data_IF_019729285567
#
_entry.id   IF_019729285567
#
_cell.length_a   1.000
_cell.length_b   1.000
_cell.length_c   1.000
_cell.angle_alpha   90.00
_cell.angle_beta   90.00
_cell.angle_gamma   90.00
#
_symmetry.space_group_name_H-M   'P 1'
#
loop_
_entity.id
_entity.type
_entity.pdbx_description
1 polymer ?
#
# COMPACT_ATOMS: atom_id res chain seq x y z
N UNK A 1 9.28 -21.61 15.41
CA UNK A 1 9.29 -21.19 14.03
C UNK A 1 10.99 -20.34 14.00
N UNK A 2 11.65 -20.66 13.52
CA UNK A 2 12.90 -20.31 13.64
C UNK A 2 13.21 -19.45 12.47
N UNK A 3 13.45 -17.92 12.19
CA UNK A 3 13.69 -16.82 10.94
C UNK A 3 15.48 -16.74 11.02
N UNK A 4 16.21 -17.86 11.51
CA UNK A 4 17.41 -17.80 11.16
C UNK A 4 17.40 -18.22 9.73
N UNK A 5 18.53 -17.03 9.11
CA UNK A 5 18.89 -17.87 7.40
C UNK A 5 19.52 -19.01 7.29
N UNK A 6 19.51 -20.00 6.79
CA UNK A 6 20.07 -21.27 6.56
C UNK A 6 21.14 -21.08 5.37
N UNK A 7 22.24 -22.30 5.52
CA UNK A 7 23.03 -22.01 4.63
C UNK A 7 22.70 -21.57 2.90
N UNK A 8 21.34 -21.80 2.73
CA UNK A 8 20.85 -21.81 1.64
C UNK A 8 20.20 -20.58 1.29
N UNK A 9 19.71 -19.88 2.32
CA UNK A 9 19.64 -18.20 2.45
C UNK A 9 20.90 -17.52 2.36
N UNK A 10 21.93 -17.89 2.34
CA UNK A 10 23.26 -17.47 2.45
C UNK A 10 23.43 -17.63 1.14
N UNK A 11 23.38 -18.33 0.93
CA UNK A 11 23.79 -18.53 -1.07
C UNK A 11 22.88 -17.96 -1.50
N UNK A 12 21.75 -17.77 -1.14
CA UNK A 12 20.88 -16.91 -2.57
C UNK A 12 21.34 -15.16 -2.21
N UNK A 13 21.93 -14.62 -0.68
CA UNK A 13 21.77 -13.53 -0.32
C UNK A 13 23.27 -13.53 -1.46
N UNK A 14 24.42 -14.40 -1.52
CA UNK A 14 25.68 -14.13 -2.21
C UNK A 14 25.26 -13.84 -3.52
N UNK A 15 24.34 -14.77 -4.29
CA UNK A 15 23.66 -14.90 -5.72
C UNK A 15 23.00 -13.17 -5.36
N UNK A 16 22.24 -12.92 -4.93
CA UNK A 16 21.50 -11.40 -5.30
C UNK A 16 22.70 -10.40 -5.14
N UNK A 17 23.75 -10.62 -3.86
CA UNK A 17 24.39 -9.69 -4.26
C UNK A 17 25.43 -9.09 -5.73
N UNK A 18 25.75 -10.45 -5.77
CA UNK A 18 26.85 -10.19 -7.26
C UNK A 18 25.84 -10.17 -8.18
N UNK A 19 25.13 -10.54 -8.58
CA UNK A 19 23.57 -9.64 -9.53
C UNK A 19 23.78 -8.40 -9.24
N UNK A 20 23.19 -8.22 -8.77
CA UNK A 20 23.08 -6.54 -8.47
C UNK A 20 24.47 -5.99 -8.36
N UNK A 21 25.62 -6.02 -7.89
CA UNK A 21 26.99 -5.49 -8.34
C UNK A 21 27.25 -5.31 -9.76
N UNK A 22 27.05 -6.46 -10.71
CA UNK A 22 27.14 -6.47 -12.18
C UNK A 22 26.20 -5.92 -12.61
N UNK A 23 24.81 -5.89 -12.45
CA UNK A 23 23.92 -5.40 -13.37
C UNK A 23 23.36 -4.14 -12.60
N UNK A 24 23.77 -3.21 -11.22
CA UNK A 24 23.39 -2.18 -11.17
C UNK A 24 24.66 -1.13 -11.15
N UNK A 25 24.59 -1.48 -12.66
CA UNK A 25 26.11 -0.27 -12.59
C UNK A 25 25.67 0.24 -14.23
N UNK A 26 26.43 1.43 -14.46
CA UNK A 26 26.28 1.48 -15.80
C UNK A 26 25.52 2.99 -15.40
N UNK A 27 24.23 3.20 -16.88
CA UNK A 27 23.31 4.29 -16.45
C UNK A 27 22.38 3.90 -15.31
N UNK A 28 21.93 2.88 -14.56
CA UNK A 28 21.47 2.25 -13.31
C UNK A 28 22.15 2.99 -11.95
N UNK A 29 23.46 3.11 -12.53
CA UNK A 29 24.10 3.69 -11.03
C UNK A 29 23.86 4.96 -10.83
N UNK A 30 22.83 5.89 -12.14
CA UNK A 30 22.76 7.09 -11.93
C UNK A 30 21.53 7.07 -11.06
N UNK A 31 20.44 6.16 -10.77
CA UNK A 31 19.40 5.60 -10.37
C UNK A 31 19.48 5.52 -8.68
N UNK A 32 20.98 5.41 -8.16
CA UNK A 32 21.66 4.70 -6.68
C UNK A 32 20.80 6.16 -6.01
N UNK A 33 20.03 5.69 -4.79
CA UNK A 33 19.29 6.38 -4.13
C UNK A 33 20.70 6.57 -2.53
N UNK A 34 20.29 7.68 -1.92
CA UNK A 34 21.01 7.67 -0.43
C UNK A 34 20.30 7.03 0.75
N UNK A 35 19.09 7.31 0.68
CA UNK A 35 18.13 7.03 1.08
C UNK A 35 17.42 6.08 0.46
N UNK A 36 16.87 4.40 1.14
CA UNK A 36 16.27 3.43 0.21
C UNK A 36 15.02 4.04 -0.53
N UNK A 37 14.94 4.48 -1.58
CA UNK A 37 13.53 5.14 -1.62
C UNK A 37 12.16 4.40 -1.33
N UNK A 38 11.46 5.23 -1.00
CA UNK A 38 10.26 4.69 -1.31
C UNK A 38 9.37 4.41 -2.42
N UNK A 39 8.75 3.92 -3.17
CA UNK A 39 8.02 3.35 -4.26
C UNK A 39 7.14 4.99 -5.45
N UNK A 40 8.38 6.09 -5.12
CA UNK A 40 7.36 7.24 -5.44
C UNK A 40 8.86 8.27 -5.43
N UNK A 41 9.67 7.86 -4.75
CA UNK A 41 10.70 9.36 -4.09
C UNK A 41 11.84 9.15 -5.41
N UNK A 42 11.81 8.94 -6.40
CA UNK A 42 12.66 8.53 -7.53
C UNK A 42 12.61 9.53 -8.59
N UNK A 43 13.62 10.52 -8.11
CA UNK A 43 14.50 11.75 -9.19
C UNK A 43 15.67 11.24 -9.81
N UNK A 44 14.94 10.67 -11.19
CA UNK A 44 15.50 10.21 -12.13
C UNK A 44 14.80 9.45 -13.50
N UNK A 45 15.61 9.80 -14.34
CA UNK A 45 14.68 9.44 -15.79
C UNK A 45 13.96 7.93 -15.98
N UNK A 46 12.85 8.38 -15.81
CA UNK A 46 11.63 7.24 -16.58
C UNK A 46 11.85 6.41 -17.31
N UNK A 47 12.74 6.93 -18.26
CA UNK A 47 13.12 5.80 -19.24
C UNK A 47 14.34 4.41 -18.32
N UNK A 48 15.12 4.85 -17.66
CA UNK A 48 16.32 4.18 -17.24
C UNK A 48 15.74 3.44 -16.29
N UNK A 49 14.18 4.18 -15.25
CA UNK A 49 13.82 3.43 -14.38
C UNK A 49 13.04 1.89 -14.87
N UNK A 50 12.03 2.57 -16.21
CA UNK A 50 11.73 1.58 -16.42
C UNK A 50 12.66 0.11 -17.21
N UNK A 51 13.77 0.45 -17.56
CA UNK A 51 14.83 -0.41 -18.17
C UNK A 51 14.93 -1.15 -17.14
N UNK A 52 15.56 -0.11 -15.87
CA UNK A 52 16.08 -1.04 -14.67
C UNK A 52 15.06 -2.29 -14.36
N UNK A 53 13.32 -2.16 -14.43
CA UNK A 53 12.31 -3.29 -14.09
C UNK A 53 12.53 -4.28 -14.98
N UNK A 54 12.64 -3.89 -16.22
CA UNK A 54 12.93 -5.27 -17.54
C UNK A 54 14.39 -5.56 -17.23
N UNK A 55 15.42 -4.92 -16.16
CA UNK A 55 16.53 -5.90 -15.77
C UNK A 55 16.35 -6.83 -15.17
N UNK A 56 15.74 -6.44 -13.74
CA UNK A 56 14.99 -7.01 -12.94
C UNK A 56 14.23 -8.24 -13.44
N UNK A 57 13.48 -8.00 -14.13
CA UNK A 57 12.77 -9.39 -15.42
C UNK A 57 13.71 -10.10 -15.76
N UNK A 58 14.37 -9.74 -16.16
CA UNK A 58 15.45 -10.61 -17.04
C UNK A 58 16.38 -11.57 -16.11
N UNK A 59 16.44 -10.57 -15.18
CA UNK A 59 17.16 -11.76 -13.99
C UNK A 59 16.27 -12.56 -13.25
N UNK A 60 15.13 -12.58 -13.43
CA UNK A 60 13.92 -13.01 -12.76
C UNK A 60 13.72 -12.97 -11.64
N UNK A 61 13.96 -11.89 -11.29
CA UNK A 61 13.72 -10.94 -9.43
C UNK A 61 12.79 -10.69 -9.07
N UNK A 62 11.78 -10.68 -10.04
CA UNK A 62 10.17 -9.96 -10.05
C UNK A 62 9.00 -11.35 -10.07
N UNK A 63 8.42 -11.24 -8.94
CA UNK A 63 7.41 -11.83 -8.63
C UNK A 63 7.91 -13.23 -7.95
N UNK A 64 8.98 -13.34 -7.27
CA UNK A 64 9.47 -14.46 -6.17
C UNK A 64 9.20 -14.98 -5.65
N UNK A 65 7.87 -14.79 -5.21
CA UNK A 65 6.48 -15.23 -4.28
C UNK A 65 5.61 -15.94 -4.55
N UNK A 66 5.22 -15.65 -6.19
CA UNK A 66 4.35 -16.18 -6.34
C UNK A 66 4.43 -17.71 -7.07
N UNK A 67 3.03 -18.24 -6.64
CA UNK A 67 2.99 -19.60 -7.10
C UNK A 67 2.86 -20.22 -8.13
N UNK A 68 3.44 -21.13 -8.52
CA UNK A 68 3.95 -21.50 -9.63
C UNK A 68 2.98 -23.10 -10.02
N UNK A 69 2.04 -22.97 -8.98
CA UNK A 69 1.63 -24.99 -9.68
C UNK A 69 0.71 -24.10 -10.75
N UNK A 70 0.09 -23.25 -10.90
CA UNK A 70 -0.54 -22.80 -12.16
C UNK A 70 0.39 -22.36 -13.58
N UNK A 71 1.44 -22.75 -13.44
CA UNK A 71 2.38 -22.21 -14.65
C UNK A 71 3.92 -21.59 -14.26
N UNK A 72 5.06 -20.89 -14.75
CA UNK A 72 5.76 -20.51 -15.14
C UNK A 72 5.40 -19.16 -15.57
N UNK A 73 5.77 -17.87 -15.35
CA UNK A 73 5.29 -16.84 -15.71
C UNK A 73 6.79 -16.17 -16.36
N UNK A 74 8.21 -16.88 -15.81
CA UNK A 74 9.00 -15.69 -16.31
C UNK A 74 10.23 -15.33 -15.01
N UNK A 75 9.35 -15.97 -13.85
CA UNK A 75 9.87 -15.46 -12.84
C UNK A 75 10.73 -16.82 -12.06
N UNK A 76 11.41 -16.38 -10.91
CA UNK A 76 11.96 -17.33 -10.16
C UNK A 76 11.31 -17.54 -9.20
N UNK A 77 11.37 -18.47 -8.51
CA UNK A 77 10.56 -19.00 -7.25
C UNK A 77 11.50 -18.88 -5.73
N UNK A 78 11.21 -18.01 -4.74
CA UNK A 78 12.00 -18.41 -3.57
C UNK A 78 11.02 -18.23 -2.44
N UNK A 79 11.74 -18.93 -1.40
CA UNK A 79 11.15 -18.84 -0.10
C UNK A 79 10.63 -17.48 0.83
N UNK A 80 9.55 -17.41 1.56
CA UNK A 80 9.78 -16.09 2.16
C UNK A 80 11.02 -15.51 3.10
N UNK A 81 11.75 -16.38 3.47
CA UNK A 81 13.28 -16.24 3.90
C UNK A 81 13.88 -15.51 2.77
N UNK A 82 14.20 -15.99 1.97
CA UNK A 82 14.79 -15.56 0.39
C UNK A 82 13.98 -14.61 0.16
N UNK A 83 13.09 -14.81 -0.30
CA UNK A 83 12.41 -13.07 -0.52
C UNK A 83 12.84 -11.89 0.87
N UNK A 84 13.13 -12.42 1.94
CA UNK A 84 13.27 -10.81 2.30
C UNK A 84 14.83 -10.60 2.60
N UNK A 85 15.80 -11.80 2.05
CA UNK A 85 17.31 -11.78 1.71
C UNK A 85 17.09 -10.80 0.59
N UNK A 86 16.33 -10.93 -0.58
CA UNK A 86 16.11 -10.49 -1.74
C UNK A 86 16.33 -8.40 -1.61
N UNK A 87 14.94 -8.43 -0.32
CA UNK A 87 14.85 -7.39 -0.48
C UNK A 87 16.15 -6.60 0.68
N UNK A 88 16.40 -6.89 1.58
CA UNK A 88 17.93 -6.75 2.35
C UNK A 88 18.74 -6.24 1.23
N UNK A 89 19.46 -6.90 0.45
CA UNK A 89 20.23 -6.73 -0.75
C UNK A 89 20.04 -5.89 -2.08
N UNK A 90 18.76 -5.59 -2.12
CA UNK A 90 18.53 -4.65 -3.01
C UNK A 90 18.47 -3.34 -1.95
N UNK A 91 17.92 -3.08 -1.30
CA UNK A 91 18.26 -1.79 -0.16
C UNK A 91 20.01 -1.86 -0.23
N UNK A 92 20.26 -2.82 0.38
CA UNK A 92 21.79 -2.71 0.73
C UNK A 92 22.30 -2.25 -0.59
N UNK A 93 22.06 -2.39 -2.07
CA UNK A 93 23.09 -2.17 -3.07
C UNK A 93 22.34 -0.50 -3.14
N UNK A 94 21.40 0.18 -2.98
CA UNK A 94 21.03 1.42 -2.71
C UNK A 94 20.12 1.58 -3.91
N UNK A 95 19.62 0.40 -4.58
CA UNK A 95 18.53 0.87 -5.97
C UNK A 95 17.46 1.49 -5.74
N UNK A 96 17.06 2.04 -6.07
CA UNK A 96 15.76 2.97 -6.28
C UNK A 96 14.29 2.24 -6.42
N UNK A 97 13.61 2.55 -5.35
CA UNK A 97 12.08 1.97 -5.64
C UNK A 97 11.33 1.53 -6.70
N UNK A 98 10.76 0.66 -7.04
CA UNK A 98 10.52 -0.45 -7.49
C UNK A 98 9.09 0.84 -8.25
N UNK A 99 9.23 0.52 -9.63
CA UNK A 99 7.81 1.14 -10.57
C UNK A 99 7.11 -0.07 -10.12
N UNK A 100 7.59 -1.38 -10.75
CA UNK A 100 6.58 -2.34 -11.15
C UNK A 100 6.07 -3.14 -9.87
N UNK A 101 6.44 -2.09 -8.46
CA UNK A 101 5.61 -3.12 -7.72
C UNK A 101 4.12 -3.18 -7.47
N UNK A 102 3.11 -2.48 -7.87
CA UNK A 102 2.04 -2.64 -8.02
C UNK A 102 1.31 -3.83 -8.75
N UNK A 103 2.04 -4.19 -9.98
CA UNK A 103 1.89 -5.03 -10.71
C UNK A 103 2.27 -6.68 -9.94
N UNK A 104 3.59 -6.45 -9.30
CA UNK A 104 4.25 -7.26 -8.99
C UNK A 104 3.94 -7.98 -7.45
N UNK A 105 3.35 -7.13 -6.69
CA UNK A 105 3.25 -7.28 -5.16
C UNK A 105 1.15 -7.08 -4.75
N UNK A 106 1.22 -6.61 -6.01
CA UNK A 106 -0.60 -6.60 -5.56
C UNK A 106 -1.31 -7.31 -6.84
N UNK A 107 -1.40 -6.65 -7.86
CA UNK A 107 -2.21 -7.25 -8.96
C UNK A 107 -1.40 -9.07 -9.27
N UNK A 108 -0.35 -9.07 -9.71
CA UNK A 108 0.12 -10.97 -9.48
C UNK A 108 -0.32 -11.79 -8.59
N UNK A 109 -0.33 -11.64 -7.21
CA UNK A 109 -1.38 -12.51 -6.56
C UNK A 109 -2.80 -12.54 -6.71
N UNK A 110 -3.60 -11.40 -6.94
CA UNK A 110 -4.80 -11.34 -7.29
C UNK A 110 -5.05 -12.02 -7.83
N UNK A 111 -4.14 -12.07 -9.19
CA UNK A 111 -4.53 -12.71 -11.09
C UNK A 111 -4.57 -14.33 -10.67
N UNK A 112 -3.34 -14.32 -9.58
CA UNK A 112 -3.34 -16.07 -9.17
C UNK A 112 -4.42 -16.57 -8.63
N UNK A 113 -5.00 -15.70 -7.50
CA UNK A 113 -6.10 -16.10 -6.65
C UNK A 113 -7.03 -15.86 -7.44
N UNK A 114 -7.82 -15.11 -8.43
CA UNK A 114 -9.17 -14.91 -8.82
C UNK A 114 -9.21 -14.27 -10.20
N UNK A 115 -8.08 -14.27 -10.83
CA UNK A 115 -8.12 -14.48 -12.36
C UNK A 115 -8.53 -15.88 -13.10
N UNK A 116 -8.52 -15.83 -13.70
CA UNK A 116 -9.41 -16.63 -14.88
C UNK A 116 -7.74 -17.08 -15.63
N UNK A 117 -7.90 -18.45 -16.78
CA UNK A 117 -6.22 -18.76 -17.34
C UNK A 117 -5.72 -17.82 -18.35
N UNK A 118 -7.16 -17.51 -19.06
CA UNK A 118 -6.85 -15.84 -20.23
C UNK A 118 -5.97 -15.11 -19.35
N UNK A 119 -6.61 -14.54 -18.78
CA UNK A 119 -5.76 -13.02 -17.59
C UNK A 119 -4.31 -13.67 -16.84
N UNK A 120 -4.19 -14.55 -16.30
CA UNK A 120 -2.93 -15.13 -15.95
C UNK A 120 -2.10 -15.31 -17.07
N UNK A 121 -2.32 -15.99 -18.21
CA UNK A 121 -1.65 -15.84 -19.44
C UNK A 121 -1.53 -14.88 -19.40
N UNK A 122 -2.26 -13.71 -19.93
CA UNK A 122 -1.85 -12.56 -20.49
C UNK A 122 -1.16 -11.56 -19.89
N UNK A 123 -1.18 -11.25 -18.26
CA UNK A 123 -0.85 -10.22 -17.57
C UNK A 123 0.50 -10.35 -16.66
N UNK A 124 0.25 -11.93 -16.04
CA UNK A 124 1.62 -12.17 -15.33
C UNK A 124 3.20 -12.21 -15.75
N UNK A 125 3.06 -12.60 -17.13
CA UNK A 125 4.48 -12.62 -17.59
C UNK A 125 4.63 -11.39 -18.17
N UNK A 126 4.51 -10.27 -18.68
CA UNK A 126 4.75 -8.89 -18.49
C UNK A 126 5.00 -8.05 -17.26
N UNK A 127 4.13 -8.50 -16.43
CA UNK A 127 4.49 -8.02 -14.94
C UNK A 127 5.69 -8.46 -14.87
N UNK A 128 5.91 -10.25 -14.84
CA UNK A 128 7.24 -10.83 -14.10
C UNK A 128 8.65 -10.53 -15.12
N UNK A 129 8.40 -10.14 -15.91
CA UNK A 129 9.19 -9.08 -16.97
C UNK A 129 9.74 -7.47 -16.82
N UNK A 130 8.87 -7.07 -15.56
CA UNK A 130 9.16 -5.55 -15.82
C UNK A 130 8.67 -4.73 -16.91
N UNK A 131 8.06 -5.24 -17.64
CA UNK A 131 7.35 -4.25 -18.89
C UNK A 131 6.05 -3.69 -18.86
N UNK A 132 5.44 -4.33 -17.75
CA UNK A 132 4.19 -3.25 -17.52
C UNK A 132 4.25 -2.55 -16.64
N UNK A 133 3.55 -1.39 -16.41
CA UNK A 133 3.40 -0.36 -15.09
C UNK A 133 2.22 -0.50 -14.33
N UNK A 134 1.83 -0.58 -13.57
CA UNK A 134 0.39 -0.64 -12.69
C UNK A 134 0.00 0.47 -11.97
N UNK A 135 -1.02 1.10 -11.56
CA UNK A 135 -1.55 1.63 -10.68
C UNK A 135 -3.14 1.25 -10.11
N UNK A 136 -3.24 1.87 -9.12
CA UNK A 136 -4.85 1.05 -8.44
C UNK A 136 -5.74 2.43 -8.39
N UNK A 137 -6.66 2.42 -9.36
CA UNK A 137 -7.66 2.84 -8.66
C UNK A 137 -9.06 3.08 -7.86
N UNK A 138 -8.59 2.88 -6.78
CA UNK A 138 -9.22 2.71 -5.47
C UNK A 138 -10.04 3.82 -5.01
N UNK A 139 -9.49 4.38 -4.23
CA UNK A 139 -10.06 5.86 -3.48
C UNK A 139 -10.39 6.38 -4.37
N UNK A 140 -11.31 7.41 -4.07
CA UNK A 140 -12.56 8.18 -4.37
C UNK A 140 -12.03 9.66 -3.54
N UNK A 141 -12.49 11.09 -4.04
CA UNK A 141 -12.72 12.32 -3.11
C UNK A 141 -13.19 12.08 -1.83
N UNK A 142 -14.40 11.60 -2.21
CA UNK A 142 -15.43 11.04 -0.96
C UNK A 142 -15.48 10.28 -0.48
N UNK A 143 -14.59 8.75 -0.65
CA UNK A 143 -14.26 7.34 -0.17
C UNK A 143 -12.91 6.93 -0.06
N UNK A 144 -12.31 7.63 0.66
CA UNK A 144 -10.98 6.91 0.99
C UNK A 144 -11.27 5.17 2.50
N UNK A 145 -10.99 5.84 3.69
CA UNK A 145 -11.14 4.51 4.60
C UNK A 145 -12.84 3.87 4.38
N UNK A 146 -14.05 4.43 4.49
CA UNK A 146 -15.14 3.89 3.77
C UNK A 146 -14.89 3.50 1.81
N UNK A 147 -14.11 2.65 1.58
CA UNK A 147 -13.53 2.28 0.61
C UNK A 147 -15.38 1.73 -0.07
N UNK A 148 -16.06 0.78 0.70
CA UNK A 148 -17.30 0.74 -0.13
C UNK A 148 -18.14 1.61 -0.45
N UNK A 149 -17.94 2.85 -0.06
CA UNK A 149 -18.70 4.12 -0.86
C UNK A 149 -18.56 4.53 -2.01
N UNK A 150 -17.50 4.17 -2.43
CA UNK A 150 -17.26 4.64 -3.50
C UNK A 150 -19.00 4.74 -4.88
N UNK A 151 -18.20 5.30 -5.89
CA UNK A 151 -19.30 5.85 -6.89
C UNK A 151 -18.79 5.84 -8.14
N UNK A 152 -17.29 5.67 -8.74
CA UNK A 152 -16.98 5.40 -9.69
C UNK A 152 -18.14 4.24 -10.53
N UNK A 153 -18.86 4.35 -11.79
CA UNK A 153 -19.77 3.61 -12.42
C UNK A 153 -18.71 2.61 -13.22
N UNK A 154 -19.17 1.20 -13.57
CA UNK A 154 -18.92 1.09 -14.89
C UNK A 154 -19.94 0.23 -15.49
N UNK A 155 -20.32 0.55 -16.81
CA UNK A 155 -21.73 -0.09 -17.48
C UNK A 155 -20.94 -0.89 -18.37
N UNK A 156 -21.75 -2.35 -18.36
CA UNK A 156 -21.60 -3.16 -19.59
C UNK A 156 -22.36 -2.23 -21.10
N UNK A 157 -21.22 -2.62 -21.89
CA UNK A 157 -21.63 -2.02 -23.52
C UNK A 157 -21.76 -3.98 -24.45
N UNK A 158 -22.84 -4.65 -24.27
CA UNK A 158 -23.02 -5.90 -24.52
C UNK A 158 -22.38 -5.87 -26.04
N UNK A 159 -23.16 -4.97 -27.01
CA UNK A 159 -22.69 -5.23 -28.30
C UNK A 159 -21.22 -4.67 -28.78
N UNK A 160 -20.76 -4.21 -27.88
CA UNK A 160 -18.93 -3.99 -28.26
C UNK A 160 -18.19 -5.00 -27.17
N UNK A 161 -18.58 -5.95 -25.98
CA UNK A 161 -18.13 -6.83 -25.48
C UNK A 161 -17.38 -5.89 -24.29
N UNK A 162 -17.66 -4.74 -24.02
CA UNK A 162 -16.63 -3.81 -22.86
C UNK A 162 -17.54 -3.47 -22.07
N UNK A 163 -16.61 -2.40 -20.82
CA UNK A 163 -17.32 -1.91 -20.08
C UNK A 163 -16.87 -0.55 -20.45
N UNK A 164 -17.92 0.78 -20.06
CA UNK A 164 -17.71 2.15 -20.21
C UNK A 164 -17.76 2.62 -18.85
N UNK A 165 -16.54 2.91 -18.29
CA UNK A 165 -16.13 3.19 -16.99
C UNK A 165 -16.38 5.28 -17.20
N UNK A 166 -17.00 5.42 -15.84
CA UNK A 166 -16.88 7.07 -15.27
C UNK A 166 -16.58 7.46 -13.95
N UNK A 167 -16.10 8.46 -13.55
CA UNK A 167 -15.49 8.57 -12.07
C UNK A 167 -14.59 9.34 -12.25
N UNK A 168 -13.86 9.05 -10.40
CA UNK A 168 -12.72 10.20 -10.30
C UNK A 168 -12.14 8.98 -9.41
N UNK A 169 -11.03 8.70 -9.11
CA UNK A 169 -9.91 8.27 -8.21
C UNK A 169 -8.62 9.58 -7.41
N UNK A 170 -8.34 9.15 -6.48
CA UNK A 170 -7.37 9.94 -6.02
C UNK A 170 -6.18 9.31 -5.40
N UNK A 171 -5.58 9.84 -5.05
CA UNK A 171 -4.01 9.03 -4.66
C UNK A 171 -3.80 8.05 -5.15
N UNK A 172 -4.09 7.87 -6.54
CA UNK A 172 -3.39 6.55 -7.34
C UNK A 172 -1.95 7.12 -7.53
N UNK A 173 -1.42 6.30 -6.81
CA UNK A 173 0.54 6.17 -7.13
C UNK A 173 0.68 5.76 -8.74
N UNK A 174 1.69 6.61 -9.00
CA UNK A 174 2.14 6.71 -10.71
C UNK A 174 1.37 6.23 -12.17
N UNK A 175 -0.20 6.98 -11.49
CA UNK A 175 -0.66 7.02 -12.72
C UNK A 175 -0.27 7.53 -14.43
N UNK A 176 0.66 8.49 -14.13
CA UNK A 176 0.82 9.14 -15.03
C UNK A 176 2.32 8.56 -15.87
N UNK A 177 2.76 7.22 -15.30
CA UNK A 177 3.38 6.33 -15.82
C UNK A 177 2.85 5.02 -16.00
N UNK A 178 1.74 4.65 -15.30
CA UNK A 178 0.95 3.15 -15.61
C UNK A 178 0.56 3.16 -16.65
N UNK A 179 0.67 2.18 -17.19
CA UNK A 179 0.17 1.42 -18.48
C UNK A 179 -1.27 0.77 -18.53
N UNK A 180 -1.49 0.58 -17.31
CA UNK A 180 -2.64 -0.13 -16.82
C UNK A 180 -3.13 0.11 -15.38
N UNK A 181 -4.64 0.28 -15.28
CA UNK A 181 -4.92 0.42 -13.80
C UNK A 181 -5.92 -0.69 -13.53
N UNK A 182 -5.76 -1.51 -12.04
CA UNK A 182 -6.86 -2.00 -11.69
C UNK A 182 -8.00 -1.12 -11.24
N UNK A 183 -8.94 -1.04 -11.50
CA UNK A 183 -9.88 -0.11 -11.18
C UNK A 183 -11.27 -0.83 -10.10
N UNK A 184 -11.52 -0.02 -9.14
CA UNK A 184 -12.57 -0.67 -8.09
C UNK A 184 -14.06 -0.04 -8.78
N UNK A 185 -15.14 -0.41 -9.31
CA UNK A 185 -16.04 0.61 -9.99
C UNK A 185 -17.79 -0.47 -9.78
N UNK A 186 -18.26 0.30 -9.67
CA UNK A 186 -19.73 -0.22 -9.40
C UNK A 186 -20.43 -0.87 -10.55
N UNK A 187 -21.17 -1.86 -11.05
CA UNK A 187 -21.29 -2.09 -12.22
C UNK A 187 -23.07 -2.32 -12.07
N UNK A 188 -23.10 -2.95 -11.04
CA UNK A 188 -24.63 -2.65 -10.65
C UNK A 188 -25.33 -1.71 -10.34
N UNK A 189 -26.65 -0.94 -10.82
CA UNK A 189 -27.00 0.08 -10.69
C UNK A 189 -27.81 -0.07 -9.13
N UNK A 190 -27.81 0.71 -8.34
CA UNK A 190 -28.57 0.67 -7.62
C UNK A 190 -28.08 0.11 -5.84
N UNK A 191 -26.64 -1.23 -6.36
CA UNK A 191 -26.05 -1.38 -5.38
C UNK A 191 -25.46 -0.46 -4.35
N UNK A 192 -25.42 -0.74 -3.38
CA UNK A 192 -24.75 -0.15 -2.05
C UNK A 192 -23.70 -0.76 -1.31
N UNK A 193 -22.85 0.51 -0.74
CA UNK A 193 -21.83 -0.22 0.05
C UNK A 193 -20.95 -0.85 -0.87
N UNK A 194 -20.89 -2.68 -0.24
CA UNK A 194 -20.18 -3.47 -0.81
C UNK A 194 -20.46 -4.64 -1.93
N UNK A 195 -21.57 -4.50 -2.07
CA UNK A 195 -22.47 -4.80 -3.27
C UNK A 195 -22.42 -4.38 -4.63
N UNK A 196 -22.51 -5.07 -5.59
CA UNK A 196 -22.17 -4.45 -7.10
C UNK A 196 -21.16 -4.04 -7.62
N UNK A 197 -19.81 -4.18 -6.91
CA UNK A 197 -18.74 -3.45 -7.11
C UNK A 197 -18.04 -4.70 -7.56
N UNK A 198 -17.16 -4.14 -8.88
CA UNK A 198 -16.31 -5.26 -9.64
C UNK A 198 -15.10 -4.45 -9.88
N UNK A 199 -13.94 -5.54 -10.13
CA UNK A 199 -12.90 -5.58 -10.57
C UNK A 199 -12.15 -5.20 -11.33
N UNK A 200 -11.24 -4.23 -12.12
CA UNK A 200 -11.51 -4.38 -13.54
C UNK A 200 -10.47 -3.97 -14.32
N UNK A 201 -9.49 -4.55 -15.03
CA UNK A 201 -8.43 -4.36 -16.07
C UNK A 201 -8.34 -3.25 -16.66
N UNK A 202 -8.30 -1.71 -16.49
CA UNK A 202 -8.26 -0.77 -17.57
C UNK A 202 -7.16 -0.06 -18.03
N UNK A 203 -6.68 -0.46 -19.55
CA UNK A 203 -5.84 0.43 -20.22
C UNK A 203 -5.37 2.00 -20.10
N UNK A 204 -4.41 2.46 -19.44
CA UNK A 204 -4.12 4.14 -18.81
C UNK A 204 -4.38 4.72 -20.20
N UNK A 205 -3.12 4.43 -21.66
CA UNK A 205 -3.67 5.05 -23.17
C UNK A 205 -4.51 5.56 -23.50
N UNK A 206 -5.95 6.40 -22.73
CA UNK A 206 -6.72 6.09 -23.74
C UNK A 206 -7.40 7.69 -23.59
N UNK A 207 -6.77 8.83 -24.97
CA UNK A 207 -6.72 9.81 -24.82
C UNK A 207 -8.14 10.44 -25.23
N UNK A 208 -8.45 11.48 -24.62
CA UNK A 208 -9.75 11.88 -24.28
C UNK A 208 -10.76 11.18 -23.46
N UNK A 209 -10.01 10.17 -23.07
CA UNK A 209 -11.37 9.23 -21.99
C UNK A 209 -10.75 9.47 -20.58
N UNK A 210 -9.83 8.94 -20.78
CA UNK A 210 -8.57 9.17 -19.02
C UNK A 210 -7.73 10.38 -18.99
N UNK A 211 -8.43 11.21 -18.17
CA UNK A 211 -7.24 12.50 -17.63
C UNK A 211 -6.55 11.80 -16.53
N UNK A 212 -5.20 11.91 -15.83
CA UNK A 212 -4.44 12.08 -15.03
C UNK A 212 -4.07 13.10 -14.84
N UNK A 213 -4.15 13.84 -13.54
CA UNK A 213 -3.53 15.11 -12.88
C UNK A 213 -2.64 14.75 -11.91
N UNK A 214 -1.57 15.08 -11.57
CA UNK A 214 -0.23 14.55 -10.67
C UNK A 214 -0.73 15.48 -9.66
N UNK A 215 -1.03 15.02 -8.45
CA UNK A 215 -0.90 15.79 -7.03
C UNK A 215 0.78 16.17 -6.56
N UNK A 216 1.11 17.52 -6.72
CA UNK A 216 2.22 17.88 -5.95
C UNK A 216 2.24 17.82 -4.31
N UNK A 217 3.42 17.05 -3.73
CA UNK A 217 3.15 16.93 -2.58
C UNK A 217 3.80 17.66 -1.85
N UNK A 218 4.72 17.64 -0.73
CA UNK A 218 5.10 18.84 0.23
C UNK A 218 7.14 18.47 -0.13
N UNK A 219 7.10 17.43 -0.91
CA UNK A 219 8.53 16.97 -0.94
C UNK A 219 8.69 18.09 -2.27
N UNK A 220 8.02 17.96 -3.11
CA UNK A 220 8.11 18.53 -4.18
C UNK A 220 7.79 17.74 -5.44
N UNK A 221 7.98 16.34 -5.13
CA UNK A 221 7.58 15.34 -5.79
C UNK A 221 6.44 15.38 -6.37
N UNK A 222 5.61 14.64 -7.16
CA UNK A 222 4.17 14.08 -7.67
C UNK A 222 3.85 12.78 -8.15
N UNK A 223 4.00 12.23 -6.79
CA UNK A 223 3.66 10.46 -7.29
C UNK A 223 2.32 10.19 -7.14
N UNK A 224 1.67 10.89 -6.29
CA UNK A 224 0.22 10.57 -6.38
C UNK A 224 -0.98 11.47 -7.35
N UNK A 225 -1.59 11.01 -7.89
CA UNK A 225 -2.36 11.63 -8.72
C UNK A 225 -3.96 11.46 -9.06
N UNK A 226 -4.82 12.14 -8.98
CA UNK A 226 -6.15 12.41 -9.86
C UNK A 226 -6.39 11.57 -10.72
N UNK A 227 -7.16 10.68 -10.90
CA UNK A 227 -7.39 10.04 -12.74
C UNK A 227 -8.85 10.18 -12.59
N UNK A 228 -9.56 11.24 -13.51
CA UNK A 228 -10.39 11.00 -14.31
C UNK A 228 -10.57 10.02 -15.29
N UNK A 229 -12.09 9.62 -15.09
CA UNK A 229 -12.42 8.82 -16.22
C UNK A 229 -13.67 8.85 -17.11
N UNK A 230 -13.37 9.46 -18.21
CA UNK A 230 -15.20 10.01 -18.75
C UNK A 230 -15.21 8.91 -20.43
N UNK A 231 -15.74 7.60 -20.08
CA UNK A 231 -16.38 6.74 -20.37
C UNK A 231 -14.79 5.88 -21.15
N UNK A 232 -14.24 5.79 -20.11
CA UNK A 232 -12.73 4.97 -20.73
C UNK A 232 -13.41 3.77 -20.76
N UNK A 233 -12.63 2.81 -21.48
CA UNK A 233 -12.99 1.44 -22.04
C UNK A 233 -12.30 0.61 -21.38
N UNK A 234 -12.81 -0.89 -20.80
CA UNK A 234 -12.33 -1.91 -20.84
C UNK A 234 -13.10 -3.11 -21.54
N UNK A 235 -12.43 -3.89 -21.90
CA UNK A 235 -13.13 -5.09 -22.31
C UNK A 235 -13.60 -6.24 -21.27
N UNK A 236 -14.56 -6.89 -21.84
CA UNK A 236 -15.10 -7.81 -20.43
C UNK A 236 -14.49 -9.04 -20.12
N UNK A 237 -13.24 -9.46 -20.77
CA UNK A 237 -12.64 -10.33 -20.06
C UNK A 237 -11.09 -9.79 -19.34
N UNK A 238 -11.33 -8.21 -19.13
CA UNK A 238 -10.72 -7.83 -18.34
C UNK A 238 -11.43 -7.44 -16.83
N UNK A 239 -12.14 -8.01 -16.51
CA UNK A 239 -13.14 -8.34 -15.54
C UNK A 239 -12.49 -9.46 -14.20
N UNK A 240 -12.05 -9.05 -13.38
CA UNK A 240 -11.35 -9.97 -12.53
C UNK A 240 -12.46 -10.81 -11.54
N UNK A 241 -12.37 -12.06 -11.60
CA UNK A 241 -13.55 -12.96 -10.00
C UNK A 241 -15.35 -12.69 -10.62
N UNK A 242 -15.17 -11.94 -11.54
CA UNK A 242 -16.96 -11.64 -12.36
C UNK A 242 -17.51 -10.38 -11.61
N UNK A 243 -18.66 -10.20 -12.33
CA UNK A 243 -19.47 -9.21 -12.07
C UNK A 243 -20.05 -9.07 -10.60
N UNK A 244 -19.82 -8.00 -9.97
CA UNK A 244 -20.44 -7.75 -8.69
C UNK A 244 -19.58 -8.76 -7.69
N UNK A 245 -18.35 -9.15 -7.84
CA UNK A 245 -17.61 -9.92 -7.01
C UNK A 245 -16.50 -9.26 -6.74
N UNK A 246 -16.54 -7.83 -7.32
CA UNK A 246 -14.96 -7.19 -6.95
C UNK A 246 -14.80 -6.68 -5.82
N UNK A 247 -15.22 -6.64 -4.29
CA UNK A 247 -15.19 -6.32 -3.29
C UNK A 247 -14.30 -7.57 -2.54
N UNK A 248 -15.15 -8.98 -3.01
CA UNK A 248 -14.50 -10.13 -2.53
C UNK A 248 -12.83 -10.22 -3.42
N UNK A 249 -12.34 -9.45 -4.62
CA UNK A 249 -11.28 -9.51 -4.99
C UNK A 249 -10.52 -8.50 -4.60
N UNK A 250 -10.75 -7.86 -4.32
CA UNK A 250 -10.36 -6.36 -3.14
C UNK A 250 -9.83 -7.08 -2.05
N UNK A 251 -10.46 -7.20 -0.96
CA UNK A 251 -10.55 -7.39 0.16
C UNK A 251 -9.32 -8.31 -0.10
N UNK A 252 -8.90 -9.31 -0.48
CA UNK A 252 -7.93 -10.54 -1.29
C UNK A 252 -6.41 -9.86 -1.55
N UNK A 253 -6.92 -8.76 -2.39
CA UNK A 253 -5.64 -7.33 -2.70
C UNK A 253 -5.10 -7.04 -1.81
N UNK A 254 -6.15 -6.36 -0.81
CA UNK A 254 -5.41 -5.72 0.42
C UNK A 254 -5.10 -6.58 1.59
N UNK A 255 -5.34 -7.87 1.82
CA UNK A 255 -4.70 -8.71 2.28
C UNK A 255 -3.34 -8.77 2.50
N UNK A 256 -3.02 -9.24 1.02
CA UNK A 256 -1.65 -9.09 0.56
C UNK A 256 -0.39 -8.28 0.73
N UNK A 257 -1.53 -6.77 0.63
CA UNK A 257 -0.54 -6.05 0.98
C UNK A 257 -0.14 -5.41 2.08
N UNK A 258 -0.27 -6.07 3.26
CA UNK A 258 -0.09 -6.11 5.09
C UNK A 258 0.82 -7.07 5.11
N UNK A 259 1.25 -7.81 4.32
CA UNK A 259 2.29 -8.70 4.87
C UNK A 259 3.90 -8.29 4.40
N UNK A 260 4.40 -8.52 3.57
CA UNK A 260 5.84 -8.63 3.01
C UNK A 260 6.32 -7.48 2.81
N UNK A 261 4.97 -6.29 2.63
CA UNK A 261 5.79 -4.66 2.44
C UNK A 261 6.44 -4.17 3.83
N UNK A 262 5.70 -4.80 5.02
CA UNK A 262 5.91 -3.70 6.25
C UNK A 262 7.39 -4.70 6.65
N UNK A 263 7.46 -5.87 6.15
CA UNK A 263 9.56 -6.07 6.18
C UNK A 263 10.15 -5.45 5.14
N UNK A 264 9.77 -4.82 4.24
CA UNK A 264 10.43 -4.05 2.93
C UNK A 264 11.10 -2.88 3.98
N UNK A 265 9.81 -2.02 4.14
CA UNK A 265 9.58 -0.63 4.92
C UNK A 265 10.78 -0.84 6.07
N UNK A 266 10.49 -1.93 6.37
CA UNK A 266 11.44 -2.20 8.36
C UNK A 266 12.68 -2.19 7.71
N UNK A 267 13.01 -2.78 6.64
CA UNK A 267 14.78 -2.65 5.87
C UNK A 267 14.90 -1.50 5.69
N UNK A 268 14.08 -0.65 5.07
CA UNK A 268 14.21 0.72 4.53
C UNK A 268 14.76 1.84 6.27
N UNK A 269 14.06 1.69 7.16
CA UNK A 269 14.20 2.89 7.97
C UNK A 269 15.22 1.70 9.15
N UNK A 270 16.09 0.59 8.62
CA UNK A 270 17.01 0.03 9.73
C UNK A 270 18.31 0.97 8.85
N UNK A 271 18.07 0.79 7.30
CA UNK A 271 19.29 1.44 6.44
C UNK A 271 19.48 3.03 6.66
N UNK A 272 18.08 3.75 6.97
CA UNK A 272 18.33 5.25 7.52
C UNK A 272 19.36 5.51 8.82
N UNK A 273 18.35 4.54 10.02
CA UNK A 273 19.00 4.56 11.40
C UNK A 273 19.91 4.39 10.92
N UNK A 274 20.63 3.14 10.49
CA UNK A 274 22.22 3.31 9.92
C UNK A 274 23.00 4.02 9.70
N UNK A 275 22.78 5.18 8.96
CA UNK A 275 23.41 6.31 8.43
C UNK A 275 23.27 6.96 9.04
N UNK A 276 22.09 7.66 9.69
CA UNK A 276 22.55 8.33 11.26
C UNK A 276 23.40 8.25 12.24
N UNK A 277 23.52 6.26 12.39
CA UNK A 277 24.55 6.14 13.78
C UNK A 277 25.46 6.48 13.17
N UNK A 278 25.57 6.38 12.13
CA UNK A 278 27.04 6.10 11.39
C UNK A 278 27.68 8.31 11.47
N UNK A 279 26.80 8.85 11.04
CA UNK A 279 27.09 10.06 11.08
C UNK A 279 27.45 10.60 12.61
N UNK A 280 26.79 9.89 13.54
CA UNK A 280 26.48 10.78 14.64
C UNK A 280 28.32 9.69 15.51
N UNK A 281 28.82 8.83 15.07
CA UNK A 281 30.16 8.25 15.24
C UNK A 281 30.96 9.22 14.40
N UNK A 282 30.84 9.61 13.40
CA UNK A 282 31.91 10.13 12.68
C UNK A 282 32.15 11.73 13.22
N UNK A 283 30.99 12.36 13.69
CA UNK A 283 31.03 13.44 14.23
C UNK A 283 31.49 13.89 15.72
N UNK A 284 31.25 12.95 16.55
CA UNK A 284 31.14 12.48 17.91
C UNK A 284 30.21 12.85 19.09
N UNK A 285 28.54 13.17 17.68
CA UNK A 285 27.67 12.81 18.26
C UNK A 285 27.11 12.04 19.18
N UNK A 286 27.77 10.84 18.85
CA UNK A 286 26.86 9.93 19.79
C UNK A 286 27.51 9.23 21.14
N UNK A 287 28.68 10.52 21.63
CA UNK A 287 29.41 10.83 22.55
C UNK A 287 28.64 11.01 23.75
N UNK A 288 27.15 12.17 23.28
CA UNK A 288 26.48 12.81 24.13
C UNK A 288 25.72 11.88 24.67
N UNK A 289 25.02 11.91 25.93
CA UNK A 289 24.42 10.72 26.16
C UNK A 289 23.07 10.62 25.83
N UNK A 290 22.17 12.07 25.75
CA UNK A 290 20.95 12.15 25.45
C UNK A 290 20.96 11.66 24.09
N UNK A 291 21.80 11.85 22.71
CA UNK A 291 21.63 11.60 21.57
C UNK A 291 21.85 10.05 21.69
N UNK A 292 22.97 9.42 22.35
CA UNK A 292 23.14 7.98 22.35
C UNK A 292 21.76 6.87 22.80
N UNK A 293 21.37 7.94 24.06
CA UNK A 293 19.91 7.20 24.21
C UNK A 293 19.07 6.69 23.45
N UNK A 294 18.64 8.01 22.42
CA UNK A 294 17.89 8.09 21.58
C UNK A 294 18.25 7.22 20.44
N UNK A 295 19.14 6.89 19.95
CA UNK A 295 19.52 6.36 18.84
C UNK A 295 19.69 5.31 19.64
N UNK A 296 19.77 4.47 20.55
CA UNK A 296 20.02 3.43 21.06
C UNK A 296 18.37 2.61 21.26
N UNK A 297 17.22 4.16 21.26
CA UNK A 297 15.60 3.84 21.24
C UNK A 297 15.60 3.24 20.02
N UNK A 298 15.73 3.96 19.28
CA UNK A 298 14.99 3.73 18.08
C UNK A 298 15.81 2.44 17.51
N UNK A 299 16.75 2.56 17.75
CA UNK A 299 17.76 0.70 17.50
C UNK A 299 17.05 -0.25 17.73
N UNK A 300 16.08 -0.02 19.01
CA UNK A 300 15.73 -0.71 19.75
C UNK A 300 13.97 -1.37 19.10
N UNK A 301 13.01 -0.16 18.96
CA UNK A 301 11.96 0.24 17.97
C UNK A 301 11.76 -0.61 16.66
N UNK A 302 12.83 -0.64 15.91
CA UNK A 302 13.17 -1.19 14.78
C UNK A 302 13.21 -2.48 14.90
N UNK A 303 13.66 -3.11 16.08
CA UNK A 303 14.01 -4.54 16.43
C UNK A 303 12.69 -4.99 16.51
N UNK A 304 12.23 -4.02 17.51
CA UNK A 304 11.01 -5.27 18.05
C UNK A 304 9.88 -4.91 16.91
N UNK A 305 9.42 -3.72 15.64
CA UNK A 305 8.89 -4.01 14.51
C UNK A 305 9.63 -5.29 13.55
N UNK A 306 10.53 -5.08 13.59
CA UNK A 306 11.47 -6.64 12.58
C UNK A 306 10.63 -7.97 12.92
N UNK A 307 10.59 -7.62 14.52
CA UNK A 307 10.38 -9.84 14.97
C UNK A 307 8.57 -9.63 15.12
N UNK A 308 8.06 -8.53 15.01
CA UNK A 308 6.81 -8.81 14.97
C UNK A 308 6.50 -8.93 13.53
N UNK A 309 6.65 -8.16 12.51
CA UNK A 309 6.70 -8.73 11.18
C UNK A 309 6.88 -9.52 11.08
N UNK A 310 8.14 -10.28 11.19
CA UNK A 310 8.26 -11.82 11.18
C UNK A 310 7.88 -12.84 11.84
N UNK A 311 6.94 -12.35 13.00
CA UNK A 311 6.06 -13.46 13.68
C UNK A 311 4.72 -12.99 13.10
N UNK A 312 4.09 -12.19 12.34
CA UNK A 312 2.77 -11.89 11.37
C UNK A 312 3.30 -13.17 10.21
N UNK A 313 4.15 -13.18 9.60
CA UNK A 313 4.24 -13.77 8.41
C UNK A 313 4.60 -15.01 8.45
N UNK A 314 4.99 -15.76 9.80
CA UNK A 314 5.17 -17.00 10.16
C UNK A 314 3.80 -17.20 10.68
N UNK A 315 2.75 -16.83 11.06
CA UNK A 315 1.27 -17.04 11.43
C UNK A 315 0.51 -17.15 10.11
N UNK A 316 1.15 -16.83 9.05
CA UNK A 316 0.29 -16.60 7.89
C UNK A 316 0.50 -18.00 7.34
N UNK A 317 1.31 -18.84 7.65
CA UNK A 317 1.37 -20.24 6.95
C UNK A 317 0.47 -20.91 7.52
N UNK A 318 -0.59 -20.55 8.58
CA UNK A 318 -1.75 -21.51 8.77
C UNK A 318 -2.95 -21.19 7.93
N UNK A 319 -3.53 -21.53 7.35
CA UNK A 319 -4.57 -20.82 6.34
C UNK A 319 -5.69 -20.57 7.74
N UNK A 320 -6.11 -19.48 7.58
CA UNK A 320 -6.89 -18.31 8.45
C UNK A 320 -8.05 -19.61 8.11
N UNK A 321 -8.83 -20.25 9.35
CA UNK A 321 -10.24 -20.41 9.28
C UNK A 321 -10.56 -19.53 8.92
N UNK A 322 -11.90 -19.05 8.05
CA UNK A 322 -12.94 -18.49 7.28
C UNK A 322 -13.09 -17.36 8.78
N UNK A 323 -13.54 -16.15 8.43
CA UNK A 323 -13.95 -15.34 9.05
C UNK A 323 -15.46 -15.41 8.99
N UNK A 324 -15.76 -16.38 8.54
CA UNK A 324 -17.52 -16.55 8.74
C UNK A 324 -17.58 -17.31 10.21
N UNK A 325 -17.53 -16.00 11.38
CA UNK A 325 -18.29 -16.70 12.60
C UNK A 325 -19.46 -17.20 12.12
N UNK A 326 -20.18 -18.37 12.17
CA UNK A 326 -21.17 -19.48 12.41
C UNK A 326 -22.08 -18.51 13.13
N UNK A 327 -23.22 -18.42 12.63
CA UNK A 327 -24.33 -17.54 12.84
C UNK A 327 -24.72 -18.54 14.18
N UNK A 328 -24.76 -18.00 15.38
CA UNK A 328 -25.47 -19.26 16.41
C UNK A 328 -26.89 -18.78 16.42
N UNK A 329 -27.02 -19.89 15.94
CA UNK A 329 -28.65 -20.37 16.27
C UNK A 329 -29.06 -19.70 16.96
N UNK A 330 -30.46 -19.32 16.50
CA UNK A 330 -31.42 -18.46 17.56
C UNK A 330 -31.70 -18.80 18.51
N UNK A 331 -31.18 -19.20 19.62
CA UNK A 331 -31.95 -19.57 20.79
C UNK A 331 -33.22 -19.33 21.31
N UNK A 332 -34.01 -20.78 21.25
CA UNK A 332 -35.46 -20.35 21.62
C UNK A 332 -35.72 -19.67 22.15
N UNK A 333 -36.95 -18.93 21.59
CA UNK A 333 -37.98 -17.83 22.29
C UNK A 333 -38.25 -18.34 23.44
N UNK A 334 -38.04 -17.27 24.30
CA UNK A 334 -39.08 -18.28 25.88
C UNK A 334 -40.35 -17.68 26.19
N UNK A 335 -41.00 -17.81 25.80
CA UNK A 335 -42.31 -17.13 25.84
C UNK A 335 -42.57 -16.36 27.57
N UNK A 336 -43.32 -15.03 27.18
CA UNK A 336 -43.58 -14.61 28.31
C UNK A 336 -44.91 -14.96 29.15
N UNK A 337 -44.97 -15.06 30.71
CA UNK A 337 -45.59 -15.60 31.48
C UNK A 337 -46.47 -14.67 32.04
N UNK A 338 -48.13 -14.72 31.67
CA UNK A 338 -48.91 -14.02 31.69
C UNK A 338 -49.82 -15.69 31.66
N UNK A 339 -50.55 -15.45 32.49
CA UNK A 339 -51.75 -16.37 33.09
C UNK A 339 -51.31 -18.08 33.63
N UNK A 340 -51.28 -18.14 34.95
CA UNK A 340 -51.70 -19.33 35.62
C UNK A 340 -52.18 -18.99 37.00
N UNK A 341 -53.20 -19.66 37.22
CA UNK A 341 -53.56 -19.92 38.86
C UNK A 341 -53.43 -20.85 39.61
N UNK A 342 -53.62 -20.72 41.05
CA UNK A 342 -52.77 -21.04 41.76
C UNK A 342 -52.83 -22.46 42.78
N UNK A 343 -51.54 -22.41 43.66
CA UNK A 343 -52.07 -23.50 44.46
C UNK A 343 -51.52 -24.58 45.06
N UNK A 344 -50.99 -25.50 45.85
CA UNK A 344 -51.62 -25.90 46.65
C UNK A 344 -49.93 -26.27 47.73
N UNK A 345 -50.27 -26.63 48.50
CA UNK A 345 -49.59 -26.38 50.18
C UNK A 345 -48.73 -27.81 50.96
N UNK A 346 -47.66 -27.29 51.12
CA UNK A 346 -47.17 -27.73 52.53
C UNK A 346 -45.78 -27.33 53.13
N UNK A 347 -45.07 -27.09 54.43
CA UNK A 347 -44.16 -26.27 54.80
C UNK A 347 -43.40 -27.20 55.41
N UNK A 348 -42.00 -26.58 55.88
CA UNK A 348 -40.77 -27.04 56.80
C UNK A 348 -39.73 -25.49 56.53
N UNK A 349 -39.46 -25.19 56.97
CA UNK A 349 -39.27 -24.43 58.24
C UNK A 349 -37.57 -25.14 58.36
N UNK A 350 -36.42 -23.89 58.09
CA UNK A 350 -36.27 -23.43 59.12
C UNK A 350 -35.00 -22.38 58.63
N UNK A 351 -34.76 -21.04 58.75
CA UNK A 351 -34.32 -20.25 59.83
C UNK A 351 -32.98 -19.22 59.07
N UNK A 352 -32.83 -18.09 59.64
CA UNK A 352 -31.89 -17.12 59.06
C UNK A 352 -30.84 -16.93 59.85
N UNK A 353 -30.10 -16.18 60.20
CA UNK A 353 -29.40 -15.25 59.24
C UNK A 353 -28.25 -14.51 59.03
N UNK A 354 -28.13 -13.46 57.85
CA UNK A 354 -26.83 -12.58 57.52
C UNK A 354 -26.44 -12.00 58.79
N UNK A 355 -25.55 -11.39 59.15
CA UNK A 355 -24.45 -10.30 57.56
C UNK A 355 -23.31 -9.81 57.15
N UNK A 356 -23.30 -8.98 56.48
CA UNK A 356 -22.26 -8.11 56.64
C UNK A 356 -21.50 -7.50 54.99
N UNK A 357 -22.49 -6.29 54.20
CA UNK A 357 -21.27 -5.38 53.69
C UNK A 357 -21.04 -4.07 54.06
N UNK A 358 -20.05 -3.57 53.23
CA UNK A 358 -19.96 -2.30 53.18
C UNK A 358 -20.20 -1.63 52.02
N UNK A 359 -20.59 -0.43 51.60
CA UNK A 359 -21.11 0.92 50.75
C UNK A 359 -19.62 1.31 49.99
N UNK A 360 -20.05 1.50 49.31
CA UNK A 360 -18.74 2.61 47.93
C UNK A 360 -19.35 3.89 48.66
N UNK A 361 -18.05 4.69 48.27
CA UNK A 361 -17.56 5.62 48.88
C UNK A 361 -17.23 6.87 47.52
N UNK A 362 -17.41 8.04 47.98
CA UNK A 362 -17.75 9.04 46.39
C UNK A 362 -17.02 9.37 45.25
N UNK A 363 -17.90 9.74 44.14
CA UNK A 363 -17.65 10.45 42.92
C UNK A 363 -16.97 11.59 43.10
N UNK A 364 -15.89 12.35 42.74
CA UNK A 364 -15.53 13.89 42.32
C UNK A 364 -15.79 14.65 41.01
N UNK A 365 -16.47 15.65 41.14
CA UNK A 365 -17.19 16.48 40.24
C UNK A 365 -16.19 18.20 39.85
N UNK A 366 -15.98 18.20 38.62
CA UNK A 366 -15.56 19.37 38.46
C UNK A 366 -14.30 20.25 38.15
N UNK A 367 -14.23 21.23 37.78
CA UNK A 367 -15.06 22.34 36.91
C UNK A 367 -14.24 22.61 35.12
N UNK A 368 -15.30 23.28 34.58
CA UNK A 368 -15.05 23.56 33.55
C UNK A 368 -14.36 24.88 33.29
N UNK A 369 -13.30 24.90 32.37
CA UNK A 369 -12.98 26.72 32.12
C UNK A 369 -13.21 27.01 30.98
N UNK A 370 -14.49 28.03 31.15
CA UNK A 370 -14.35 28.99 29.75
C UNK A 370 -13.12 29.53 29.87
N UNK A 371 -13.23 30.13 28.45
CA UNK A 371 -11.91 30.67 27.87
C UNK A 371 -12.26 32.33 28.17
N UNK A 372 -11.32 33.27 27.45
CA UNK A 372 -11.56 34.49 27.49
C UNK A 372 -11.07 35.40 25.55
N UNK A 373 -12.18 35.56 24.98
CA UNK A 373 -11.94 36.88 24.33
C UNK A 373 -10.55 37.30 23.54
N UNK A 374 -10.79 38.07 22.31
CA UNK A 374 -9.54 38.47 21.88
C UNK A 374 -9.63 40.06 22.37
N UNK A 375 -8.41 40.86 21.60
CA UNK A 375 -8.37 41.98 21.63
C UNK A 375 -8.37 42.48 20.20
N UNK A 376 -8.48 43.07 19.92
CA UNK A 376 -8.28 43.75 17.76
C UNK A 376 -7.11 44.35 17.56
N UNK A 377 -6.60 44.68 16.65
CA UNK A 377 -5.55 45.89 15.61
C UNK A 377 -3.91 46.30 16.42
N UNK A 378 -2.93 45.51 15.57
CA UNK A 378 -2.45 46.78 14.49
C UNK A 378 -1.36 45.92 13.44
N UNK A 379 -1.96 46.67 12.22
CA UNK A 379 -1.32 46.56 11.00
C UNK A 379 0.02 47.26 11.37
N UNK A 380 1.32 46.76 10.57
CA UNK A 380 2.52 47.82 10.01
C UNK A 380 2.83 47.57 8.48
N UNK A 381 2.55 48.58 8.14
CA UNK A 381 3.17 48.81 6.67
C UNK A 381 4.01 48.07 6.06
N UNK A 382 4.30 47.80 4.80
CA UNK A 382 5.04 47.66 3.42
C UNK A 382 6.14 48.55 3.59
N UNK A 383 7.24 48.70 3.36
CA UNK A 383 8.31 49.56 2.22
C UNK A 383 8.16 49.19 0.77
N UNK A 384 8.22 49.94 0.12
CA UNK A 384 8.42 49.82 -1.31
C UNK A 384 9.70 49.41 -1.80
N UNK A 385 9.62 49.06 -2.95
CA UNK A 385 11.20 48.57 -4.02
C UNK A 385 12.14 49.93 -3.79
N UNK A 386 12.91 49.38 -4.37
CA UNK A 386 13.47 50.42 -5.61
C UNK A 386 13.83 49.44 -6.71
N UNK A 387 13.26 50.16 -8.47
CA UNK A 387 14.25 49.66 -9.25
C UNK A 387 15.31 50.68 -9.74
N UNK A 388 16.37 50.32 -10.35
CA UNK A 388 17.20 50.83 -11.04
C UNK A 388 17.45 49.94 -12.46
N UNK A 389 17.32 50.82 -13.48
CA UNK A 389 17.39 50.63 -14.66
C UNK A 389 18.89 50.66 -15.17
N UNK A 390 19.73 49.37 -15.75
CA UNK A 390 20.26 49.89 -17.10
C UNK A 390 21.88 49.52 -17.09
N UNK A 391 22.48 49.19 -18.73
CA UNK A 391 21.97 48.60 -19.58
C UNK A 391 23.07 48.12 -20.25
N UNK A 392 23.27 47.54 -21.33
CA UNK A 392 24.03 46.81 -22.10
C UNK A 392 25.39 45.91 -21.77
N UNK A 393 25.73 45.06 -22.75
CA UNK A 393 25.73 44.61 -24.23
C UNK A 393 26.71 43.96 -24.67
N UNK A 394 26.61 43.63 -25.62
CA UNK A 394 27.81 43.12 -26.79
C UNK A 394 28.34 41.40 -26.27
N UNK A 395 28.51 40.20 -27.00
CA UNK A 395 28.27 39.94 -28.10
C UNK A 395 28.54 38.41 -28.65
N UNK A 396 27.81 37.74 -29.60
CA UNK A 396 28.49 36.59 -30.11
C UNK A 396 27.71 35.45 -30.28
N UNK A 397 26.74 34.95 -30.91
CA UNK A 397 26.42 34.21 -32.19
C UNK A 397 27.61 33.19 -32.62
N UNK A 398 26.61 31.79 -32.37
CA UNK A 398 26.81 30.81 -32.91
C UNK A 398 25.57 30.16 -34.06
N UNK A 399 24.85 30.48 -34.58
CA UNK A 399 23.62 29.24 -35.32
C UNK A 399 24.58 28.04 -36.05
N UNK A 400 23.61 26.89 -36.29
CA UNK A 400 23.29 26.23 -37.61
C UNK A 400 23.53 24.78 -37.13
N UNK A 401 22.68 24.02 -38.22
CA UNK A 401 21.34 23.87 -37.70
C UNK A 401 20.73 22.46 -37.53
N UNK A 402 19.89 21.77 -37.47
CA UNK A 402 18.65 20.38 -37.79
C UNK A 402 19.05 19.87 -38.68
N UNK A 403 19.36 18.85 -38.53
CA UNK A 403 18.59 17.46 -39.29
C UNK A 403 17.71 16.63 -38.58
#
# INVERSE_FOLDING_TARGET
MDFAFGPEDERFRAEARDWLAEHFTGPFAALKQQTGGHPGEGHGDMAVRRAWERELGTGGWIGLGWDRTDGAYGNRAATLTQQVVWAEEYARAGAPGRLGHIGENLLGPTLLAHGDSAQRTRFLPPIARGEEVWCQGYSEPDAGSDLAGLRTRAVRDPGEGTYRITGQKIWTSLAHEADWCFVLARTEEGSQRHHGLSFLLVPMDQPGRIEVRPIRQLTGTAEFNEVFFDGAVARAEHLVGGAGHGWRVAMSLLAVERGVSTLVQQIGFAQELSRVVRLALETGAAEEPVLRDRLIRQWAELKAMRWNALRTLGSAQSPAPNSARPARDPAPRKAAPHDLPPRNADPRATGSPDPGSPAPGPQYSGPQHSGPSTPARRTPARPASPSCCGAAGISGSASWPCR
#
